data_IF_991493477109
#
_entry.id   IF_991493477109
#
_cell.length_a   1.000
_cell.length_b   1.000
_cell.length_c   1.000
_cell.angle_alpha   90.00
_cell.angle_beta   90.00
_cell.angle_gamma   90.00
#
_symmetry.space_group_name_H-M   'P 1'
#
loop_
_entity.id
_entity.type
_entity.pdbx_description
1 polymer ?
#
# COMPACT_ATOMS: atom_id res chain seq x y z
N UNK A 1 -22.39 16.71 72.65
CA UNK A 1 -21.85 17.21 71.46
C UNK A 1 -21.48 15.79 70.78
N UNK A 2 -21.85 14.85 70.02
CA UNK A 2 -20.74 14.24 69.36
C UNK A 2 -20.23 14.32 67.64
N UNK A 3 -19.02 14.69 68.21
CA UNK A 3 -18.05 15.18 66.72
C UNK A 3 -18.22 13.53 65.93
N UNK A 4 -18.65 13.25 64.69
CA UNK A 4 -18.32 11.86 63.97
C UNK A 4 -17.41 12.73 63.25
N UNK A 5 -15.81 12.11 63.07
CA UNK A 5 -14.76 12.32 62.10
C UNK A 5 -15.68 11.16 60.91
N UNK A 6 -16.07 11.90 59.95
CA UNK A 6 -15.64 10.73 58.47
C UNK A 6 -14.06 11.17 57.72
N UNK A 7 -13.38 9.31 58.20
CA UNK A 7 -12.20 8.94 57.15
C UNK A 7 -12.79 8.80 55.86
N UNK A 8 -12.46 10.09 55.17
CA UNK A 8 -12.09 9.79 53.54
C UNK A 8 -11.28 8.38 52.94
N UNK A 9 -11.45 7.62 52.76
CA UNK A 9 -10.77 6.46 52.57
C UNK A 9 -10.12 6.54 50.89
N UNK A 10 -9.21 7.43 50.68
CA UNK A 10 -8.66 7.34 49.28
C UNK A 10 -8.50 6.33 48.45
N UNK A 11 -9.07 4.89 47.98
CA UNK A 11 -9.08 3.92 47.43
C UNK A 11 -7.90 4.58 45.80
N UNK A 12 -6.39 4.90 45.99
CA UNK A 12 -5.64 4.95 44.76
C UNK A 12 -6.05 3.40 43.72
N UNK A 13 -6.66 3.63 43.05
CA UNK A 13 -6.65 2.44 41.66
C UNK A 13 -5.14 3.00 41.11
N UNK A 14 -4.14 2.50 41.17
CA UNK A 14 -3.23 2.14 40.68
C UNK A 14 -3.41 1.34 39.64
N UNK A 15 -3.16 1.78 38.36
CA UNK A 15 -3.94 1.27 36.86
C UNK A 15 -2.39 0.95 36.52
N UNK A 16 -1.94 -0.32 37.07
CA UNK A 16 -0.94 -0.86 35.99
C UNK A 16 -0.96 -0.94 34.40
N UNK A 17 -0.90 -0.25 33.88
CA UNK A 17 -0.44 -0.19 32.48
C UNK A 17 0.69 -1.19 32.29
N UNK A 18 0.17 -2.46 32.09
CA UNK A 18 1.51 -3.54 31.65
C UNK A 18 1.83 -3.04 30.16
N UNK A 19 2.88 -2.04 30.00
CA UNK A 19 3.31 -2.00 28.59
C UNK A 19 4.04 -3.40 28.42
N UNK A 20 3.65 -3.97 27.40
CA UNK A 20 3.87 -5.09 26.59
C UNK A 20 5.09 -4.80 26.23
N UNK A 21 6.23 -5.14 26.84
CA UNK A 21 7.92 -5.25 26.43
C UNK A 21 7.30 -6.03 24.94
N UNK A 22 7.97 -5.43 23.98
CA UNK A 22 7.68 -5.84 22.95
C UNK A 22 9.48 -6.51 22.84
N UNK A 23 9.64 -7.85 22.38
CA UNK A 23 10.90 -8.60 22.31
C UNK A 23 11.60 -7.90 20.68
N UNK A 24 12.87 -7.11 21.29
CA UNK A 24 13.22 -6.92 19.98
C UNK A 24 14.79 -7.88 19.60
N UNK A 25 13.95 -7.77 18.52
CA UNK A 25 14.58 -8.85 17.53
C UNK A 25 15.82 -8.29 16.18
N UNK A 26 16.95 -8.46 16.27
CA UNK A 26 17.73 -7.53 15.22
C UNK A 26 18.28 -8.95 14.14
N UNK A 27 18.17 -8.87 12.96
CA UNK A 27 18.65 -9.56 12.23
C UNK A 27 20.22 -9.77 12.01
N UNK A 28 20.24 -11.21 11.73
CA UNK A 28 21.95 -11.61 11.72
C UNK A 28 22.90 -10.78 10.94
N UNK A 29 22.46 -10.77 9.91
CA UNK A 29 23.49 -10.08 8.40
C UNK A 29 23.29 -11.27 7.86
N UNK A 30 22.82 -12.82 7.64
CA UNK A 30 22.60 -13.85 7.28
C UNK A 30 21.77 -13.96 6.30
N UNK A 31 21.97 -13.87 4.91
CA UNK A 31 19.96 -13.99 4.46
C UNK A 31 19.96 -15.05 4.13
N UNK A 32 19.34 -15.70 4.27
CA UNK A 32 18.46 -17.38 3.76
C UNK A 32 17.16 -16.87 3.01
N UNK A 33 16.73 -17.84 1.78
CA UNK A 33 15.14 -18.13 1.17
C UNK A 33 14.96 -19.34 1.80
N UNK A 34 13.45 -18.97 2.36
CA UNK A 34 12.38 -20.16 2.54
C UNK A 34 11.43 -20.09 1.74
N UNK A 35 11.16 -21.05 1.17
CA UNK A 35 9.44 -21.00 0.13
C UNK A 35 8.61 -21.86 1.13
N UNK A 36 7.46 -21.17 1.14
CA UNK A 36 6.15 -21.36 1.92
C UNK A 36 5.12 -21.68 0.60
N UNK A 37 4.43 -22.95 1.28
CA UNK A 37 2.88 -23.35 0.63
C UNK A 37 2.07 -22.06 0.85
N UNK A 38 1.36 -22.15 -0.49
CA UNK A 38 0.33 -21.39 -0.21
C UNK A 38 -1.22 -21.83 -0.77
N UNK A 39 -2.26 -21.51 -0.19
CA UNK A 39 -3.25 -21.52 -1.25
C UNK A 39 -3.32 -20.47 -2.28
N UNK A 40 -4.18 -20.73 -3.28
CA UNK A 40 -4.34 -19.75 -4.58
C UNK A 40 -5.14 -18.25 -3.85
N UNK A 41 -5.07 -17.03 -3.95
CA UNK A 41 -5.20 -16.11 -3.61
C UNK A 41 -5.00 -15.09 -5.31
N UNK A 42 -5.70 -14.25 -4.56
CA UNK A 42 -5.99 -12.68 -5.48
C UNK A 42 -5.74 -11.57 -4.92
N UNK A 43 -5.63 -11.41 -3.44
CA UNK A 43 -5.33 -10.23 -2.62
C UNK A 43 -4.26 -10.38 -1.92
N UNK A 44 -3.16 -9.06 -1.65
CA UNK A 44 -2.46 -9.17 -0.69
C UNK A 44 -2.24 -8.08 0.14
N UNK A 45 -2.39 -8.27 1.62
CA UNK A 45 -2.33 -7.23 2.81
C UNK A 45 -0.84 -7.17 3.56
N UNK A 46 -0.02 -6.13 3.08
CA UNK A 46 1.13 -6.44 4.28
C UNK A 46 1.39 -5.61 4.80
N UNK A 47 1.40 -5.73 6.48
CA UNK A 47 1.80 -4.86 7.32
C UNK A 47 3.13 -4.71 7.92
N UNK A 48 4.08 -4.10 7.39
CA UNK A 48 5.41 -4.03 7.74
C UNK A 48 6.38 -3.60 6.94
N UNK A 49 7.46 -3.82 6.14
CA UNK A 49 8.76 -3.54 5.34
C UNK A 49 8.98 -4.62 4.72
N UNK A 50 8.24 -5.11 3.33
CA UNK A 50 7.86 -5.65 2.59
C UNK A 50 8.76 -5.29 1.04
N UNK A 51 9.53 -5.88 0.38
CA UNK A 51 9.08 -5.89 -1.20
C UNK A 51 8.92 -6.97 -1.92
N UNK A 52 7.46 -6.78 -2.55
CA UNK A 52 6.56 -7.73 -2.89
C UNK A 52 6.57 -7.64 -4.44
N UNK A 53 7.46 -8.80 -4.97
CA UNK A 53 7.37 -9.27 -6.07
C UNK A 53 6.22 -10.00 -7.08
N UNK A 54 5.62 -9.56 -7.63
CA UNK A 54 4.21 -10.34 -8.50
C UNK A 54 4.16 -11.08 -9.63
N UNK A 55 4.55 -11.94 -10.12
CA UNK A 55 4.66 -12.83 -11.12
C UNK A 55 3.33 -13.15 -12.09
N UNK A 56 2.74 -12.50 -12.93
CA UNK A 56 2.22 -13.85 -13.27
C UNK A 56 2.35 -15.33 -13.69
N UNK A 57 0.87 -16.14 -13.00
CA UNK A 57 1.17 -17.20 -12.84
C UNK A 57 0.26 -17.87 -11.87
N UNK A 58 0.21 -18.84 -11.64
CA UNK A 58 -0.81 -20.28 -10.88
C UNK A 58 -0.99 -20.16 -9.52
N UNK A 59 0.26 -19.70 -9.11
CA UNK A 59 0.18 -19.27 -7.62
C UNK A 59 0.97 -20.68 -7.12
N UNK A 60 0.69 -20.71 -5.35
CA UNK A 60 0.94 -21.91 -4.94
C UNK A 60 1.94 -21.92 -3.99
N UNK A 61 3.35 -20.93 -4.11
CA UNK A 61 4.21 -20.92 -3.46
C UNK A 61 4.16 -19.13 -2.80
N UNK A 62 5.44 -19.08 -1.68
CA UNK A 62 5.85 -17.81 -1.30
C UNK A 62 6.99 -17.99 -0.84
N UNK A 63 8.19 -17.58 -2.01
CA UNK A 63 9.43 -17.70 -1.49
C UNK A 63 9.48 -15.96 -0.82
N UNK A 64 10.17 -16.19 0.29
CA UNK A 64 10.62 -14.98 1.20
C UNK A 64 12.66 -14.97 1.18
N UNK A 65 12.98 -14.14 1.63
CA UNK A 65 14.46 -13.70 1.12
C UNK A 65 14.33 -12.56 2.58
N UNK A 66 15.12 -13.46 3.60
CA UNK A 66 15.72 -12.44 4.74
C UNK A 66 16.58 -13.01 5.14
N UNK A 67 16.84 -12.38 6.81
CA UNK A 67 18.14 -12.85 7.56
C UNK A 67 17.08 -14.28 8.03
N UNK A 68 17.92 -15.10 8.10
CA UNK A 68 17.65 -16.14 9.07
C UNK A 68 16.91 -16.18 9.94
N UNK A 69 17.83 -15.53 11.32
CA UNK A 69 16.95 -15.42 12.60
C UNK A 69 15.52 -14.50 12.66
N UNK A 70 15.56 -14.11 11.60
CA UNK A 70 13.78 -13.22 11.60
C UNK A 70 12.92 -13.82 10.50
N UNK A 71 13.13 -14.73 9.58
CA UNK A 71 12.39 -15.77 8.65
C UNK A 71 11.02 -16.48 9.88
N UNK A 72 11.61 -16.28 10.97
CA UNK A 72 10.45 -17.23 11.80
C UNK A 72 9.57 -16.24 12.46
N UNK A 73 9.65 -14.86 12.58
CA UNK A 73 8.47 -13.80 12.87
C UNK A 73 7.80 -12.63 11.51
N UNK A 74 8.18 -13.40 10.46
CA UNK A 74 7.19 -13.52 9.44
C UNK A 74 6.21 -14.08 9.29
N UNK A 75 5.24 -14.10 9.57
CA UNK A 75 3.68 -14.43 9.11
C UNK A 75 3.47 -14.07 7.46
N UNK A 76 2.84 -15.11 6.65
CA UNK A 76 2.77 -15.47 5.71
C UNK A 76 1.52 -16.67 5.37
N UNK A 77 0.08 -15.99 5.56
CA UNK A 77 -1.22 -16.87 5.51
C UNK A 77 -1.69 -16.22 4.74
N UNK A 78 -2.36 -17.73 4.14
CA UNK A 78 -3.82 -17.10 3.36
C UNK A 78 -5.10 -17.33 3.69
N UNK A 79 -6.39 -16.24 3.80
CA UNK A 79 -7.42 -16.16 4.37
C UNK A 79 -8.12 -15.77 3.61
N UNK A 80 -9.11 -16.15 3.57
CA UNK A 80 -10.16 -15.36 2.08
C UNK A 80 -10.16 -15.17 0.88
N UNK A 81 -8.27 -15.98 0.24
CA UNK A 81 -8.30 -15.55 -0.55
C UNK A 81 -7.21 -14.23 -0.94
N UNK A 82 -7.04 -14.02 0.52
CA UNK A 82 -5.76 -12.96 0.93
C UNK A 82 -5.03 -13.22 1.17
N UNK A 83 -3.44 -13.02 0.82
CA UNK A 83 -2.19 -13.16 1.42
C UNK A 83 -1.92 -11.71 2.70
N UNK A 84 -1.51 -12.80 4.20
CA UNK A 84 -1.42 -11.52 4.95
C UNK A 84 -0.02 -11.80 4.99
N UNK A 85 0.58 -10.55 4.90
CA UNK A 85 2.31 -10.60 5.46
C UNK A 85 1.90 -9.48 6.89
N UNK A 86 2.66 -10.45 7.36
CA UNK A 86 3.20 -9.00 9.04
C UNK A 86 4.02 -9.62 10.21
N UNK A 87 4.72 -9.22 10.79
CA UNK A 87 5.25 -9.49 12.20
C UNK A 87 4.13 -10.51 12.85
N UNK A 88 5.10 -11.43 13.20
CA UNK A 88 4.73 -11.81 14.24
C UNK A 88 4.18 -10.83 15.50
N UNK A 89 3.55 -11.22 16.81
CA UNK A 89 2.70 -10.19 17.73
C UNK A 89 3.64 -10.32 18.82
N UNK A 90 3.87 -9.13 19.49
CA UNK A 90 4.90 -8.99 20.57
C UNK A 90 6.38 -9.04 20.33
N UNK A 91 6.77 -8.93 18.93
CA UNK A 91 8.19 -8.67 18.78
C UNK A 91 8.11 -7.41 18.30
N UNK A 92 9.43 -5.86 18.03
CA UNK A 92 10.50 -5.44 17.46
C UNK A 92 11.20 -6.13 16.84
N UNK A 93 10.85 -6.30 15.01
CA UNK A 93 12.37 -6.95 14.46
C UNK A 93 12.73 -5.81 13.58
N UNK A 94 13.86 -5.93 13.95
CA UNK A 94 14.74 -5.03 12.51
C UNK A 94 15.32 -5.86 11.57
N UNK A 95 15.29 -6.01 10.97
CA UNK A 95 15.77 -6.49 9.44
C UNK A 95 17.09 -6.16 9.13
N UNK A 96 18.49 -6.48 9.28
CA UNK A 96 19.65 -6.18 8.47
C UNK A 96 19.55 -5.11 7.13
N UNK A 97 18.66 -6.20 6.21
CA UNK A 97 18.15 -5.96 4.70
C UNK A 97 16.46 -5.79 4.71
N UNK A 98 16.86 -5.27 3.42
CA UNK A 98 15.13 -5.26 3.14
C UNK A 98 14.55 -7.05 2.40
N UNK A 99 13.61 -7.08 2.90
CA UNK A 99 13.18 -8.43 2.81
C UNK A 99 11.88 -8.32 1.60
N UNK A 100 12.61 -9.28 0.77
CA UNK A 100 11.81 -10.10 -0.70
C UNK A 100 11.46 -11.24 -0.08
N UNK A 101 9.97 -10.75 -0.87
CA UNK A 101 8.73 -11.64 -0.77
C UNK A 101 8.53 -11.91 -2.32
N UNK A 102 8.48 -12.75 -3.09
CA UNK A 102 8.50 -13.15 -3.93
C UNK A 102 7.40 -14.64 -4.11
N UNK A 103 5.97 -14.06 -4.71
CA UNK A 103 4.57 -14.80 -5.11
C UNK A 103 4.35 -14.60 -6.95
N UNK A 104 3.45 -15.45 -6.92
CA UNK A 104 2.72 -15.82 -8.20
C UNK A 104 1.38 -15.79 -7.99
N UNK A 105 0.67 -14.59 -9.09
CA UNK A 105 -0.77 -14.94 -8.85
C UNK A 105 -1.51 -14.77 -10.23
N UNK A 106 -2.73 -15.42 -10.49
CA UNK A 106 -3.41 -15.73 -11.73
C UNK A 106 -3.58 -14.06 -11.99
N UNK A 107 -3.97 -14.07 -11.01
CA UNK A 107 -5.14 -12.52 -11.04
C UNK A 107 -5.47 -11.64 -10.35
N UNK A 108 -5.05 -10.30 -9.95
CA UNK A 108 -5.08 -9.22 -9.13
C UNK A 108 -6.23 -8.87 -8.68
N UNK A 109 -6.74 -8.50 -7.16
CA UNK A 109 -7.96 -7.80 -7.03
C UNK A 109 -7.84 -6.66 -6.04
N UNK A 110 -6.56 -6.89 -5.13
CA UNK A 110 -6.64 -5.95 -4.28
C UNK A 110 -5.09 -6.27 -3.37
N UNK A 111 -4.10 -4.99 -3.65
CA UNK A 111 -3.12 -4.64 -3.11
C UNK A 111 -2.80 -3.54 -1.87
N UNK A 112 -2.87 -3.99 -0.79
CA UNK A 112 -2.93 -3.45 0.23
C UNK A 112 -1.76 -3.28 0.89
N UNK A 113 -0.99 -2.15 1.70
CA UNK A 113 0.48 -1.91 1.86
C UNK A 113 0.37 -0.73 3.48
N UNK A 114 0.43 -1.29 4.62
CA UNK A 114 1.17 -0.55 5.87
C UNK A 114 2.03 -0.66 6.27
N UNK A 115 2.69 0.60 6.35
CA UNK A 115 4.46 0.18 6.45
C UNK A 115 5.32 0.81 5.64
N UNK A 116 6.42 0.49 4.92
CA UNK A 116 7.42 0.90 4.06
C UNK A 116 7.66 -0.16 2.96
N UNK A 117 8.22 -0.10 2.11
CA UNK A 117 8.42 -1.24 1.49
C UNK A 117 7.95 -0.63 -0.41
N UNK A 118 7.11 -1.90 -1.38
CA UNK A 118 6.85 -2.04 -2.81
C UNK A 118 6.11 -3.02 -2.65
N UNK A 119 5.12 -3.19 -4.00
CA UNK A 119 4.71 -3.45 -4.75
C UNK A 119 5.34 -3.37 -6.39
N UNK A 120 6.14 -4.59 -6.88
CA UNK A 120 6.90 -4.60 -8.25
C UNK A 120 5.88 -5.69 -9.11
N UNK A 121 5.69 -5.41 -10.01
CA UNK A 121 5.16 -6.77 -11.35
C UNK A 121 6.42 -7.15 -11.98
N UNK A 122 6.40 -8.32 -11.72
CA UNK A 122 7.14 -8.69 -12.90
C UNK A 122 6.72 -9.32 -14.13
N UNK A 123 6.24 -8.58 -14.88
CA UNK A 123 5.19 -8.92 -15.93
C UNK A 123 3.89 -7.80 -15.73
N UNK A 124 2.97 -7.98 -16.85
CA UNK A 124 1.77 -7.53 -17.07
C UNK A 124 0.48 -8.46 -16.10
N UNK A 125 0.03 -7.99 -14.87
CA UNK A 125 -1.30 -8.42 -14.02
C UNK A 125 -2.27 -8.04 -14.72
N UNK A 126 -2.95 -9.56 -14.32
CA UNK A 126 -4.15 -8.96 -14.38
C UNK A 126 -5.91 -8.68 -13.54
N UNK A 127 -6.62 -8.37 -13.70
CA UNK A 127 -7.87 -8.39 -13.51
C UNK A 127 -8.82 -7.21 -13.59
N UNK A 128 -10.30 -7.64 -13.31
CA UNK A 128 -11.48 -7.17 -13.61
C UNK A 128 -11.07 -5.68 -13.04
N UNK A 129 -11.74 -5.34 -11.74
CA UNK A 129 -11.27 -4.61 -10.62
C UNK A 129 -10.12 -4.87 -10.03
N UNK A 130 -8.91 -3.87 -9.90
CA UNK A 130 -7.80 -3.44 -8.75
C UNK A 130 -7.79 -2.64 -8.29
N UNK A 131 -8.25 -2.72 -7.10
CA UNK A 131 -7.11 -1.84 -6.05
C UNK A 131 -6.25 -1.55 -5.46
N UNK A 132 -5.37 -0.19 -5.41
CA UNK A 132 -4.55 -0.50 -4.39
C UNK A 132 -4.89 0.49 -3.20
N UNK A 133 -4.58 -0.23 -2.11
CA UNK A 133 -4.99 0.43 -0.83
C UNK A 133 -3.52 1.03 0.35
N UNK A 134 -2.47 2.26 -0.07
CA UNK A 134 -1.63 2.70 0.72
C UNK A 134 -1.44 3.45 1.80
N UNK A 135 -1.18 2.85 3.11
CA UNK A 135 -0.97 3.87 4.06
C UNK A 135 0.40 3.88 4.29
N UNK A 136 1.17 4.68 4.28
CA UNK A 136 2.54 4.38 4.85
C UNK A 136 3.60 4.88 3.64
N UNK A 137 4.81 4.29 3.02
CA UNK A 137 5.76 5.13 3.03
C UNK A 137 5.74 3.91 1.84
N UNK A 138 5.14 3.74 0.42
CA UNK A 138 5.44 2.67 -0.15
C UNK A 138 5.65 3.31 -2.11
N UNK A 139 6.13 2.28 -2.73
CA UNK A 139 6.95 2.15 -3.80
C UNK A 139 5.99 1.40 -4.48
N UNK A 140 4.98 1.77 -5.62
CA UNK A 140 4.42 0.86 -6.16
C UNK A 140 5.23 0.82 -7.67
N UNK A 141 5.38 -0.22 -8.21
CA UNK A 141 5.61 0.08 -10.12
C UNK A 141 4.95 -1.62 -10.78
N UNK A 142 4.32 -1.21 -10.97
CA UNK A 142 3.08 -2.35 -11.75
C UNK A 142 3.10 -2.38 -13.51
N UNK A 143 3.35 -3.19 -13.97
CA UNK A 143 2.43 -3.16 -15.59
C UNK A 143 0.70 -3.81 -15.33
N UNK A 144 -0.33 -3.13 -15.49
CA UNK A 144 -1.69 -3.92 -15.28
C UNK A 144 -2.10 -3.51 -16.57
N UNK A 145 -3.26 -4.70 -16.57
CA UNK A 145 -4.45 -4.68 -17.56
C UNK A 145 -6.08 -4.80 -16.85
N UNK A 146 -6.87 -4.03 -16.97
CA UNK A 146 -7.56 -3.98 -15.79
C UNK A 146 -9.32 -3.50 -16.57
N UNK A 147 -10.37 -3.39 -16.60
CA UNK A 147 -11.08 -2.60 -16.27
C UNK A 147 -11.46 -1.88 -15.46
N UNK A 148 -10.94 -1.69 -14.12
CA UNK A 148 -11.23 -0.76 -13.51
C UNK A 148 -9.77 -0.69 -12.02
N UNK A 149 -9.01 0.53 -12.18
CA UNK A 149 -8.18 0.62 -11.08
C UNK A 149 -8.51 1.85 -9.84
N UNK A 150 -9.06 1.44 -8.72
CA UNK A 150 -8.78 2.76 -7.80
C UNK A 150 -7.64 2.14 -6.81
N UNK A 151 -7.10 3.76 -6.49
CA UNK A 151 -5.97 3.58 -6.15
C UNK A 151 -6.41 4.89 -4.71
N UNK A 152 -5.97 4.06 -3.73
CA UNK A 152 -6.30 4.97 -2.60
C UNK A 152 -4.85 5.23 -1.48
N UNK A 153 -3.89 6.44 -1.51
CA UNK A 153 -3.22 6.45 -1.00
C UNK A 153 -3.23 7.77 0.70
N UNK A 154 -2.68 7.33 1.43
CA UNK A 154 -2.83 7.95 3.01
C UNK A 154 -1.51 7.64 3.21
N UNK A 155 -0.67 8.50 2.99
CA UNK A 155 0.78 8.49 3.55
C UNK A 155 1.79 9.34 2.33
N UNK A 156 3.13 8.86 2.21
CA UNK A 156 4.16 9.23 0.99
C UNK A 156 4.04 7.82 0.21
N UNK A 157 3.73 8.29 -1.22
CA UNK A 157 3.95 7.00 -2.12
C UNK A 157 4.59 7.66 -3.23
N UNK A 158 5.40 6.74 -4.02
CA UNK A 158 5.66 6.75 -5.04
C UNK A 158 4.96 5.52 -6.09
N UNK A 159 4.40 6.26 -6.99
CA UNK A 159 3.38 4.93 -8.07
C UNK A 159 3.87 5.15 -9.70
N UNK A 160 4.34 3.95 -10.13
CA UNK A 160 4.52 4.15 -11.53
C UNK A 160 3.95 2.91 -12.21
N UNK A 161 2.70 3.02 -13.20
CA UNK A 161 1.99 2.63 -13.73
C UNK A 161 1.84 2.19 -15.35
N UNK A 162 2.07 1.36 -15.67
CA UNK A 162 2.36 0.91 -17.03
C UNK A 162 0.77 -0.20 -17.28
N UNK A 163 0.61 -0.16 -18.91
CA UNK A 163 -0.25 -1.04 -19.49
C UNK A 163 -1.96 -0.41 -19.88
N UNK A 164 -2.83 -0.95 -19.67
CA UNK A 164 -3.68 -0.36 -20.16
C UNK A 164 -5.42 -0.61 -18.93
N UNK A 165 -5.75 0.27 -18.58
CA UNK A 165 -7.17 0.04 -17.73
C UNK A 165 -8.16 1.12 -18.37
N UNK A 166 -9.50 0.73 -18.21
CA UNK A 166 -10.14 1.64 -19.20
C UNK A 166 -10.72 2.74 -18.08
N UNK A 167 -10.93 2.63 -16.66
CA UNK A 167 -10.95 3.62 -16.28
C UNK A 167 -10.47 3.74 -14.75
N UNK A 168 -9.68 4.93 -14.17
CA UNK A 168 -8.82 5.09 -13.40
C UNK A 168 -9.29 5.60 -12.14
N UNK A 169 -9.07 5.48 -11.07
CA UNK A 169 -9.66 6.31 -9.54
C UNK A 169 -8.59 7.04 -8.84
N UNK A 170 -7.80 7.95 -8.47
CA UNK A 170 -6.98 7.77 -7.83
C UNK A 170 -7.73 8.96 -6.47
N UNK A 171 -7.44 8.44 -5.39
CA UNK A 171 -7.79 9.20 -4.08
C UNK A 171 -6.38 9.37 -3.31
N UNK A 172 -6.32 10.75 -3.09
CA UNK A 172 -4.59 10.74 -2.60
C UNK A 172 -5.25 11.57 -1.15
N UNK A 173 -4.99 11.26 -0.09
CA UNK A 173 -5.17 12.10 1.50
C UNK A 173 -3.77 11.78 1.66
N UNK A 174 -2.33 12.94 1.32
CA UNK A 174 -1.09 13.25 1.91
C UNK A 174 -0.33 13.80 0.94
N UNK A 175 0.60 12.72 -0.07
CA UNK A 175 1.74 13.27 -1.11
C UNK A 175 2.04 11.80 -1.80
N UNK A 176 1.57 12.19 -2.88
CA UNK A 176 2.00 11.35 -3.89
C UNK A 176 2.12 11.98 -4.92
N UNK A 177 3.38 11.11 -5.51
CA UNK A 177 4.16 10.97 -6.89
C UNK A 177 3.63 10.17 -7.77
N UNK A 178 2.94 10.52 -9.16
CA UNK A 178 2.25 9.37 -10.14
C UNK A 178 2.98 9.72 -11.09
N UNK A 179 3.74 8.33 -11.71
CA UNK A 179 3.88 8.64 -12.98
C UNK A 179 2.90 7.38 -13.99
N UNK A 180 2.40 7.72 -14.78
CA UNK A 180 0.95 6.60 -15.49
C UNK A 180 1.31 6.74 -16.55
N UNK A 181 2.33 8.05 -17.12
CA UNK A 181 1.86 8.09 -18.35
C UNK A 181 1.91 6.96 -19.69
N UNK A 182 2.41 6.36 -19.23
CA UNK A 182 2.77 4.81 -19.37
C UNK A 182 1.49 3.86 -19.25
N UNK A 183 0.30 3.74 -18.76
CA UNK A 183 -1.18 3.58 -18.34
C UNK A 183 -2.23 4.43 -19.23
N UNK A 184 -2.56 3.53 -20.85
CA UNK A 184 -3.40 4.05 -21.44
C UNK A 184 -4.58 4.49 -20.64
N UNK A 185 -5.68 4.56 -20.76
CA UNK A 185 -6.74 5.12 -19.92
C UNK A 185 -7.85 6.15 -20.62
N UNK A 186 -9.07 5.26 -20.22
CA UNK A 186 -10.10 6.07 -21.13
C UNK A 186 -10.71 7.27 -20.73
N UNK A 187 -11.09 6.98 -19.03
CA UNK A 187 -11.06 7.68 -17.82
C UNK A 187 -10.31 8.12 -17.18
N UNK A 188 -10.05 8.77 -16.60
CA UNK A 188 -9.45 9.16 -15.03
C UNK A 188 -10.34 10.15 -13.87
N UNK A 189 -9.98 9.80 -13.35
CA UNK A 189 -10.64 10.51 -12.00
C UNK A 189 -9.51 11.21 -11.04
N UNK A 190 -9.42 11.98 -11.08
CA UNK A 190 -7.89 12.79 -9.90
C UNK A 190 -8.99 13.27 -8.31
N UNK A 191 -8.78 12.99 -7.25
CA UNK A 191 -9.14 13.84 -6.19
C UNK A 191 -8.18 13.60 -5.15
N UNK A 192 -7.59 14.68 -5.06
CA UNK A 192 -6.26 14.94 -3.88
C UNK A 192 -6.44 15.99 -2.70
N UNK A 193 -6.48 15.48 -1.65
CA UNK A 193 -6.74 16.20 -0.58
C UNK A 193 -5.74 16.16 0.43
N UNK A 194 -4.14 17.02 0.20
CA UNK A 194 -2.74 17.45 0.12
C UNK A 194 -1.99 17.74 -0.62
N UNK A 195 -0.90 16.72 -1.14
CA UNK A 195 -0.07 17.40 -1.98
C UNK A 195 0.53 16.25 -3.08
N UNK A 196 0.00 16.81 -4.26
CA UNK A 196 -0.13 15.49 -5.22
C UNK A 196 1.04 16.04 -6.49
N UNK A 197 1.92 15.41 -7.03
CA UNK A 197 2.51 15.52 -8.63
C UNK A 197 2.00 14.10 -9.13
N UNK A 198 1.21 14.10 -9.94
CA UNK A 198 0.34 13.00 -11.01
C UNK A 198 0.70 13.33 -12.49
N UNK A 199 1.12 12.61 -12.96
CA UNK A 199 1.17 12.33 -14.89
C UNK A 199 0.57 11.58 -14.87
N UNK A 200 -0.70 11.99 -15.49
CA UNK A 200 -1.85 10.76 -16.60
C UNK A 200 -1.60 10.34 -17.51
N UNK A 201 -2.10 10.01 -18.33
CA UNK A 201 -3.26 9.48 -19.78
C UNK A 201 -4.60 9.31 -19.79
N UNK A 202 -4.93 10.21 -20.50
CA UNK A 202 -6.47 10.08 -20.37
C UNK A 202 -7.10 10.45 -21.83
N UNK A 203 -8.06 9.13 -22.18
CA UNK A 203 -8.15 9.51 -24.05
C UNK A 203 -9.74 10.13 -24.32
N UNK A 204 -10.68 9.92 -23.00
CA UNK A 204 -12.35 10.56 -23.11
C UNK A 204 -12.46 11.36 -22.11
N UNK A 205 -12.05 10.93 -20.94
CA UNK A 205 -12.38 11.78 -20.08
C UNK A 205 -11.58 12.36 -18.32
N UNK A 206 -11.15 13.80 -17.92
CA UNK A 206 -10.23 13.92 -16.91
C UNK A 206 -10.93 14.51 -16.19
N UNK A 207 -11.11 14.20 -14.83
CA UNK A 207 -11.82 14.77 -13.52
C UNK A 207 -10.44 15.15 -12.73
N UNK A 208 -10.60 16.23 -12.24
CA UNK A 208 -9.83 16.55 -11.38
C UNK A 208 -10.74 17.37 -10.17
N UNK A 209 -10.13 16.94 -8.93
CA UNK A 209 -10.68 17.18 -7.82
C UNK A 209 -9.70 17.57 -6.58
N UNK A 210 -9.13 18.80 -6.15
CA UNK A 210 -8.13 19.53 -5.70
C UNK A 210 -8.46 20.69 -4.63
N UNK A 211 -8.33 19.59 -3.56
CA UNK A 211 -7.87 20.58 -2.09
C UNK A 211 -6.75 20.54 -1.26
N UNK A 212 -6.22 21.59 -1.65
CA UNK A 212 -4.58 21.88 -1.43
C UNK A 212 -3.38 21.81 -2.51
N UNK A 213 -2.56 21.35 -2.61
CA UNK A 213 -1.58 21.79 -3.84
C UNK A 213 -1.35 20.39 -4.60
N UNK A 214 -1.42 20.64 -5.99
CA UNK A 214 -1.68 19.93 -7.19
C UNK A 214 -1.00 19.93 -8.26
N UNK A 215 0.00 19.26 -8.95
CA UNK A 215 0.44 19.38 -10.41
C UNK A 215 0.01 18.05 -10.96
N UNK A 216 -0.77 18.18 -11.80
CA UNK A 216 -1.07 17.18 -12.77
C UNK A 216 -0.98 17.38 -14.03
N UNK A 217 0.10 16.35 -15.07
CA UNK A 217 0.21 16.46 -16.19
C UNK A 217 -0.63 15.60 -16.96
N UNK A 218 -1.19 15.68 -17.78
CA UNK A 218 -1.82 14.75 -18.60
C UNK A 218 -1.34 14.74 -19.98
N UNK A 219 -1.64 13.67 -20.77
CA UNK A 219 -1.18 13.10 -22.10
C UNK A 219 -2.60 12.84 -22.49
N UNK A 220 -3.01 12.69 -24.22
CA UNK A 220 -4.24 12.25 -24.48
C UNK A 220 -5.25 13.68 -24.69
N UNK A 221 -6.42 13.62 -25.34
CA UNK A 221 -7.66 14.73 -25.65
C UNK A 221 -8.98 14.62 -25.10
N UNK A 222 -8.56 14.42 -23.25
CA UNK A 222 -9.94 14.24 -23.18
C UNK A 222 -10.58 15.48 -22.80
N UNK A 223 -12.29 15.40 -22.55
CA UNK A 223 -12.80 16.43 -22.06
C UNK A 223 -12.31 16.54 -20.37
N UNK A 224 -12.17 17.52 -19.98
CA UNK A 224 -11.74 17.67 -18.56
C UNK A 224 -12.68 18.62 -17.78
N UNK A 225 -12.85 18.32 -16.65
CA UNK A 225 -13.75 18.93 -15.71
C UNK A 225 -12.65 18.93 -13.83
N UNK A 226 -12.58 20.09 -14.00
CA UNK A 226 -11.54 20.48 -12.79
C UNK A 226 -12.52 21.54 -11.87
N UNK A 227 -12.45 21.20 -10.60
CA UNK A 227 -12.82 21.80 -9.18
C UNK A 227 -11.51 21.81 -8.45
N UNK A 228 -11.45 22.97 -7.65
CA UNK A 228 -9.70 23.43 -6.65
C UNK A 228 -10.40 24.46 -5.88
N UNK A 229 -9.97 24.06 -4.67
CA UNK A 229 -9.99 24.74 -3.73
C UNK A 229 -8.91 24.71 -2.52
N UNK A 230 -7.45 25.35 -3.43
CA UNK A 230 -6.73 25.43 -3.05
C UNK A 230 -5.42 25.56 -4.24
N UNK A 231 -3.96 25.42 -4.44
CA UNK A 231 -3.22 25.43 -5.40
C UNK A 231 -2.82 24.44 -6.07
N UNK A 232 -4.04 24.33 -7.26
CA UNK A 232 -3.53 23.46 -8.74
C UNK A 232 -3.02 23.90 -9.61
N UNK A 233 -2.39 23.49 -10.84
CA UNK A 233 -1.73 23.30 -11.50
C UNK A 233 -2.02 22.03 -12.79
N UNK A 234 -2.78 22.37 -13.80
CA UNK A 234 -3.35 21.24 -14.89
C UNK A 234 -2.58 21.71 -16.40
N UNK A 235 -1.38 20.68 -16.81
CA UNK A 235 -0.32 20.82 -18.15
C UNK A 235 -0.95 20.17 -18.49
N UNK A 236 -1.35 20.03 -20.13
CA UNK A 236 -1.24 19.35 -21.04
C UNK A 236 0.12 18.53 -21.48
N UNK A 237 0.33 18.08 -21.76
CA UNK A 237 2.25 17.49 -22.39
C UNK A 237 1.85 16.66 -23.44
N UNK A 238 2.74 16.30 -24.40
CA UNK A 238 2.81 15.83 -25.82
C UNK A 238 3.32 14.77 -25.86
#
# INVERSE_FOLDING_TARGET
MKTTAIAFLMLMFASVTAFAQREHVKGSGTIKKETRSAASFKSIAASGSFNIYITPGSGGTIEIEADDNILPYIVSEVENGELQLHWKKGYDVKPSQKITVNVSMAEVKSLAASGSGGFYSKGTLKGDKVELAISGSVIIDMDLKAEKLEVGVSGSTKINLRGTVTKVEYGISGSASVDALALNSETVDVGVSGSGDLAVNAEKKLDISVSGGAKVRYKGNPSINQSSSGSSKVTKID
#
